data_IF_507363385392
#
_entry.id   IF_507363385392
#
_cell.length_a   1.000
_cell.length_b   1.000
_cell.length_c   1.000
_cell.angle_alpha   90.00
_cell.angle_beta   90.00
_cell.angle_gamma   90.00
#
_symmetry.space_group_name_H-M   'P 1'
#
loop_
_entity.id
_entity.type
_entity.pdbx_description
1 polymer ?
#
# COMPACT_ATOMS: atom_id res chain seq x y z
N UNK A 1 24.64 -14.87 -5.90
CA UNK A 1 24.95 -13.56 -5.25
C UNK A 1 24.54 -13.42 -4.00
N UNK A 2 25.83 -13.75 -3.07
CA UNK A 2 25.42 -13.05 -1.77
C UNK A 2 25.06 -11.76 -1.03
N UNK A 3 23.64 -12.00 -1.02
CA UNK A 3 22.82 -10.77 -0.49
C UNK A 3 23.13 -10.46 0.81
N UNK A 4 23.91 -9.50 0.84
CA UNK A 4 24.08 -9.19 2.61
C UNK A 4 23.21 -9.16 3.43
N UNK A 5 23.30 -9.61 4.45
CA UNK A 5 22.14 -9.77 5.38
C UNK A 5 22.14 -8.63 6.52
N UNK A 6 22.78 -7.88 6.08
CA UNK A 6 23.16 -6.53 6.61
C UNK A 6 21.51 -5.30 5.99
N UNK A 7 20.52 -5.69 5.88
CA UNK A 7 19.55 -4.40 5.90
C UNK A 7 19.10 -4.86 7.18
N UNK A 8 20.12 -3.70 8.10
CA UNK A 8 20.20 -3.55 9.38
C UNK A 8 18.81 -2.02 9.34
N UNK A 9 18.64 -1.62 9.06
CA UNK A 9 17.15 -0.37 8.60
C UNK A 9 16.75 -0.48 7.71
N UNK A 10 15.61 -0.90 8.09
CA UNK A 10 14.33 -0.52 7.10
C UNK A 10 14.77 0.27 6.34
N UNK A 11 14.77 1.04 4.88
CA UNK A 11 14.73 2.87 4.50
C UNK A 11 13.96 3.36 5.69
N UNK A 12 14.40 4.27 6.16
CA UNK A 12 13.79 4.97 6.36
C UNK A 12 11.98 5.45 5.97
N UNK A 13 11.07 5.39 7.16
CA UNK A 13 9.69 5.02 6.32
C UNK A 13 9.26 6.34 5.51
N UNK A 14 9.78 6.71 4.41
CA UNK A 14 9.74 7.76 3.93
C UNK A 14 8.71 7.43 2.89
N UNK A 15 8.08 8.22 2.35
CA UNK A 15 7.19 7.78 0.94
C UNK A 15 8.19 7.26 -0.18
N UNK A 16 7.69 6.72 -0.77
CA UNK A 16 8.49 6.68 -2.29
C UNK A 16 8.60 8.06 -2.82
N UNK A 17 10.02 8.29 -2.87
CA UNK A 17 10.36 9.27 -3.78
C UNK A 17 10.63 8.92 -5.21
N UNK A 18 10.72 9.82 -6.30
CA UNK A 18 11.44 9.74 -7.58
C UNK A 18 13.01 9.39 -7.27
N UNK A 19 13.42 9.55 -6.33
CA UNK A 19 14.98 9.31 -6.27
C UNK A 19 14.91 8.10 -5.59
N UNK A 20 14.00 7.78 -4.59
CA UNK A 20 14.17 6.18 -3.77
C UNK A 20 13.59 5.04 -4.72
N UNK A 21 13.98 5.14 -6.24
CA UNK A 21 13.19 4.29 -6.81
C UNK A 21 14.40 3.52 -7.61
N UNK A 22 15.80 4.42 -7.35
CA UNK A 22 17.18 4.03 -7.81
C UNK A 22 17.69 2.50 -6.83
N UNK A 23 17.58 2.25 -6.08
CA UNK A 23 17.73 0.78 -5.47
C UNK A 23 16.80 -0.34 -5.73
N UNK A 24 15.82 0.10 -6.11
CA UNK A 24 14.87 -0.86 -6.38
C UNK A 24 14.82 -1.47 -7.80
N UNK A 25 15.46 -0.51 -8.52
CA UNK A 25 15.74 -0.25 -10.48
C UNK A 25 17.53 -1.69 -9.94
N UNK A 26 17.86 -1.56 -8.98
CA UNK A 26 19.09 -1.99 -9.03
C UNK A 26 18.99 -3.88 -8.34
N UNK A 27 18.12 -4.05 -8.15
CA UNK A 27 16.92 -5.61 -7.52
C UNK A 27 16.96 -6.12 -8.85
N UNK A 28 16.33 -5.59 -10.00
CA UNK A 28 16.08 -6.36 -11.03
C UNK A 28 16.54 -7.03 -12.36
N UNK A 29 16.82 -7.42 -13.07
CA UNK A 29 17.91 -8.19 -13.88
C UNK A 29 17.98 -7.28 -14.95
N UNK A 30 17.50 -6.14 -15.36
CA UNK A 30 17.96 -5.79 -16.51
C UNK A 30 17.87 -3.93 -15.88
N UNK A 31 17.54 -3.61 -15.07
CA UNK A 31 17.46 -2.51 -14.08
C UNK A 31 16.28 -2.12 -14.98
N UNK A 32 16.32 -0.46 -15.16
CA UNK A 32 15.02 0.45 -16.01
C UNK A 32 15.32 0.49 -17.44
N UNK A 33 16.34 -0.68 -18.06
CA UNK A 33 16.94 -0.27 -19.71
C UNK A 33 16.11 -1.31 -20.41
N UNK A 34 15.65 -2.39 -20.26
CA UNK A 34 15.08 -3.48 -20.81
C UNK A 34 13.92 -4.08 -20.70
N UNK A 35 13.02 -4.59 -21.29
CA UNK A 35 11.93 -5.57 -20.75
C UNK A 35 11.27 -4.84 -20.02
N UNK A 36 9.86 -5.68 -19.47
CA UNK A 36 8.77 -4.77 -18.59
C UNK A 36 9.40 -4.08 -17.66
N UNK A 37 10.29 -4.31 -16.84
CA UNK A 37 10.81 -2.70 -15.97
C UNK A 37 11.55 -1.90 -16.80
N UNK A 38 11.96 -1.77 -18.51
CA UNK A 38 11.70 -0.52 -18.92
C UNK A 38 10.70 0.19 -18.93
N UNK A 39 9.33 -0.06 -18.26
CA UNK A 39 8.13 0.87 -18.45
C UNK A 39 7.83 1.42 -17.03
N UNK A 40 8.39 1.19 -16.30
CA UNK A 40 8.73 2.07 -14.90
C UNK A 40 9.03 2.95 -15.32
N UNK A 41 8.13 4.20 -14.63
CA UNK A 41 9.05 5.57 -14.66
C UNK A 41 8.21 6.19 -13.81
N UNK A 42 9.36 7.08 -12.80
CA UNK A 42 9.10 7.11 -11.61
C UNK A 42 8.01 8.60 -11.51
N UNK A 43 8.28 9.68 -12.38
CA UNK A 43 6.66 10.21 -12.14
C UNK A 43 5.28 9.74 -12.76
N UNK A 44 5.21 8.80 -13.84
CA UNK A 44 3.97 8.31 -14.26
C UNK A 44 3.45 7.58 -12.71
N UNK A 45 4.52 6.95 -12.40
CA UNK A 45 4.12 5.94 -11.04
C UNK A 45 3.66 6.95 -9.77
N UNK A 46 4.75 7.67 -8.96
CA UNK A 46 3.88 8.88 -8.66
C UNK A 46 2.60 9.93 -8.39
N UNK A 47 2.08 9.96 -10.28
CA UNK A 47 1.27 10.64 -10.62
C UNK A 47 0.19 9.55 -10.62
N UNK A 48 0.12 8.51 -10.15
CA UNK A 48 -0.79 7.93 -10.30
C UNK A 48 -2.08 7.86 -9.07
N UNK A 49 -3.10 7.59 -9.00
CA UNK A 49 -4.37 8.06 -8.10
C UNK A 49 -3.91 7.03 -6.76
N UNK A 50 -3.63 6.16 -7.23
CA UNK A 50 -2.86 4.83 -6.26
C UNK A 50 -2.02 4.18 -6.71
N UNK A 51 -0.85 3.74 -5.92
CA UNK A 51 0.33 3.21 -6.33
C UNK A 51 0.49 2.18 -4.90
N UNK A 52 1.09 1.03 -5.14
CA UNK A 52 2.14 0.28 -4.04
C UNK A 52 3.21 -0.55 -4.32
N UNK A 53 3.58 -0.50 -3.72
CA UNK A 53 5.31 -1.02 -4.13
C UNK A 53 5.38 -2.34 -3.34
N UNK A 54 5.64 -3.40 -3.04
CA UNK A 54 5.94 -4.56 -2.21
C UNK A 54 7.19 -5.35 -2.88
N UNK A 55 7.75 -5.74 -1.56
CA UNK A 55 9.01 -6.64 -1.89
C UNK A 55 8.41 -7.86 -0.86
N UNK A 56 8.54 -9.04 -1.54
CA UNK A 56 8.17 -10.41 -0.55
C UNK A 56 9.75 -10.95 -0.94
N UNK A 57 9.98 -11.41 0.29
CA UNK A 57 11.39 -11.95 0.17
C UNK A 57 11.35 -14.04 1.06
N UNK A 58 11.36 -14.91 0.40
CA UNK A 58 11.45 -16.15 0.79
C UNK A 58 12.65 -17.44 0.35
N UNK A 59 12.99 -18.17 1.59
CA UNK A 59 13.58 -19.01 1.34
C UNK A 59 12.77 -20.26 0.11
N UNK A 60 12.69 -20.21 -0.93
CA UNK A 60 13.03 -21.32 -2.11
C UNK A 60 13.84 -22.49 -1.47
N UNK A 61 12.88 -23.61 -1.04
CA UNK A 61 13.34 -24.80 -0.56
C UNK A 61 12.75 -25.76 -1.57
N UNK A 62 14.13 -26.11 -2.61
CA UNK A 62 13.72 -27.28 -4.00
C UNK A 62 13.41 -28.56 -2.65
N UNK A 63 12.65 -28.94 -2.77
CA UNK A 63 12.70 -30.71 -2.92
C UNK A 63 13.11 -31.21 -3.59
N UNK A 64 13.70 -31.32 -4.73
CA UNK A 64 14.60 -32.03 -5.61
C UNK A 64 15.81 -32.15 -5.31
N UNK A 65 16.43 -30.95 -4.45
CA UNK A 65 18.06 -30.96 -3.99
C UNK A 65 18.17 -30.96 -2.65
N UNK A 66 18.53 -31.76 -2.21
CA UNK A 66 19.06 -31.64 -0.59
C UNK A 66 19.49 -30.67 -0.40
N UNK A 67 20.12 -29.64 -1.11
CA UNK A 67 21.41 -28.82 -0.25
C UNK A 67 21.52 -27.49 -0.91
N UNK A 68 19.99 -26.76 -1.79
CA UNK A 68 20.67 -25.50 -2.40
C UNK A 68 19.09 -24.49 -1.60
N UNK A 69 19.74 -23.83 -0.73
CA UNK A 69 18.72 -22.73 -0.34
C UNK A 69 18.85 -21.27 -1.31
N UNK A 70 17.95 -21.44 -1.90
CA UNK A 70 17.64 -20.13 -3.13
C UNK A 70 17.08 -19.26 -2.27
N UNK A 71 17.27 -17.99 -2.32
CA UNK A 71 16.36 -17.08 -1.79
C UNK A 71 15.61 -16.34 -3.44
N UNK A 72 14.09 -16.43 -3.05
CA UNK A 72 13.05 -15.83 -4.25
C UNK A 72 13.01 -14.51 -3.71
N UNK A 73 13.12 -13.72 -4.23
CA UNK A 73 12.80 -12.28 -4.20
C UNK A 73 11.71 -12.33 -4.97
N UNK A 74 10.82 -11.47 -4.87
CA UNK A 74 9.76 -10.71 -5.62
C UNK A 74 8.56 -9.38 -5.21
N UNK A 75 9.12 -9.01 -6.33
CA UNK A 75 8.61 -7.59 -6.20
C UNK A 75 7.43 -7.37 -6.95
N UNK A 76 6.81 -6.63 -6.48
CA UNK A 76 5.18 -6.42 -7.20
C UNK A 76 4.63 -5.07 -6.94
N UNK A 77 4.32 -4.14 -8.16
CA UNK A 77 4.30 -2.46 -8.47
C UNK A 77 2.87 -2.85 -9.08
N UNK A 78 1.65 -1.93 -8.01
CA UNK A 78 0.35 -1.63 -8.21
C UNK A 78 -0.03 -0.09 -8.41
N UNK A 79 -0.21 -0.05 -9.54
CA UNK A 79 -0.91 1.64 -10.03
C UNK A 79 -2.17 1.61 -10.44
N UNK A 80 -3.13 2.39 -10.12
CA UNK A 80 -4.24 2.54 -10.44
C UNK A 80 -4.43 4.24 -10.85
N UNK A 81 -4.57 4.39 -12.37
CA UNK A 81 -4.38 5.36 -13.44
C UNK A 81 -5.37 5.91 -14.21
N UNK A 82 -5.74 6.86 -13.87
CA UNK A 82 -7.24 7.79 -14.77
C UNK A 82 -6.51 8.70 -15.89
N UNK A 83 -6.98 7.10 -17.00
CA UNK A 83 -6.63 8.20 -18.17
C UNK A 83 -8.05 9.51 -18.72
N UNK A 84 -9.09 9.35 -18.37
CA UNK A 84 -10.21 9.97 -18.74
C UNK A 84 -9.94 11.35 -18.02
N UNK A 85 -9.40 11.34 -17.13
CA UNK A 85 -8.91 12.63 -16.63
C UNK A 85 -8.45 13.79 -17.38
N UNK A 86 -7.49 12.97 -18.13
CA UNK A 86 -6.18 13.13 -19.08
C UNK A 86 -6.94 13.53 -20.82
N UNK A 87 -7.58 12.34 -21.24
CA UNK A 87 -8.00 12.59 -22.23
C UNK A 87 -9.55 12.67 -22.84
N UNK A 88 -10.44 12.71 -21.79
CA UNK A 88 -11.83 12.08 -21.85
C UNK A 88 -12.46 10.99 -22.17
N UNK A 89 -12.00 10.48 -22.52
CA UNK A 89 -11.83 8.49 -22.65
C UNK A 89 -11.15 7.54 -22.03
N UNK A 90 -11.55 6.82 -21.98
CA UNK A 90 -10.49 5.30 -21.50
C UNK A 90 -9.81 4.43 -22.36
N UNK A 91 -9.74 5.20 -23.84
CA UNK A 91 -8.51 4.99 -24.38
C UNK A 91 -7.07 5.23 -23.93
N UNK A 92 -6.14 4.29 -23.73
CA UNK A 92 -4.76 4.19 -23.70
C UNK A 92 -3.55 3.34 -24.71
N UNK A 93 -3.07 3.49 -24.15
CA UNK A 93 -1.01 2.87 -25.10
C UNK A 93 0.02 2.85 -23.73
N UNK A 94 0.68 2.61 -24.50
CA UNK A 94 1.49 2.27 -23.51
C UNK A 94 2.83 3.34 -22.76
N UNK A 95 2.77 4.50 -23.83
CA UNK A 95 3.17 5.31 -23.92
C UNK A 95 2.49 6.84 -23.01
N UNK A 96 1.14 6.36 -23.11
CA UNK A 96 0.40 7.64 -22.43
C UNK A 96 0.57 7.13 -20.65
N UNK A 97 0.33 5.48 -20.55
CA UNK A 97 0.22 5.40 -19.21
C UNK A 97 1.50 5.39 -18.69
N UNK A 98 2.52 4.89 -19.58
CA UNK A 98 3.94 5.00 -18.64
C UNK A 98 5.49 5.22 -19.81
N UNK A 99 5.09 6.34 -20.49
CA UNK A 99 5.72 7.69 -21.08
C UNK A 99 6.89 6.85 -21.75
N UNK A 100 6.64 5.56 -22.26
CA UNK A 100 7.52 4.72 -23.15
C UNK A 100 6.96 3.16 -23.30
N UNK A 101 7.03 2.99 -24.53
CA UNK A 101 6.88 1.64 -25.32
C UNK A 101 8.47 0.65 -25.19
N UNK A 102 7.82 -0.30 -25.24
CA UNK A 102 9.05 -1.51 -24.93
C UNK A 102 9.65 -1.54 -26.55
N UNK A 103 10.87 -0.71 -25.75
CA UNK A 103 11.86 -1.02 -26.95
C UNK A 103 13.17 -2.47 -27.42
N UNK A 104 13.06 -2.47 -26.00
CA UNK A 104 14.26 -4.09 -26.03
C UNK A 104 14.06 -4.63 -24.98
N UNK A 105 14.15 -6.28 -25.47
CA UNK A 105 13.93 -7.59 -24.71
C UNK A 105 15.22 -7.44 -23.61
N UNK A 106 14.91 -8.09 -22.54
CA UNK A 106 15.63 -8.38 -20.99
C UNK A 106 16.31 -9.75 -21.23
N UNK A 107 17.83 -9.53 -21.46
CA UNK A 107 18.05 -10.64 -21.70
C UNK A 107 18.44 -12.11 -20.66
N UNK A 108 18.35 -11.70 -19.31
CA UNK A 108 18.63 -12.17 -18.21
C UNK A 108 17.14 -13.16 -17.86
N UNK A 109 15.83 -12.49 -18.59
CA UNK A 109 14.21 -13.32 -18.26
C UNK A 109 14.52 -14.63 -18.94
N UNK A 110 13.76 -15.46 -18.21
CA UNK A 110 13.28 -16.63 -18.94
C UNK A 110 12.17 -16.75 -19.64
N UNK A 111 11.14 -15.60 -18.57
CA UNK A 111 9.55 -14.84 -19.43
C UNK A 111 9.13 -13.83 -19.29
N UNK A 112 8.68 -13.24 -19.71
CA UNK A 112 8.42 -11.79 -20.21
C UNK A 112 6.65 -11.50 -20.73
N UNK A 113 5.63 -11.31 -19.90
CA UNK A 113 4.56 -11.48 -20.55
C UNK A 113 3.96 -10.50 -20.24
N UNK A 114 3.19 -9.63 -20.85
CA UNK A 114 2.06 -8.74 -20.80
C UNK A 114 0.57 -9.67 -20.77
N UNK A 115 0.06 -9.44 -19.80
CA UNK A 115 -1.84 -9.59 -19.78
C UNK A 115 -2.78 -8.47 -19.44
N UNK A 116 -3.63 -8.59 -20.47
CA UNK A 116 -4.39 -7.58 -20.53
C UNK A 116 -6.24 -8.43 -20.06
N UNK A 117 -6.87 -7.69 -19.30
CA UNK A 117 -7.76 -7.98 -18.37
C UNK A 117 -9.01 -7.38 -19.30
N UNK A 118 -9.66 -7.52 -20.11
CA UNK A 118 -10.70 -6.37 -20.56
C UNK A 118 -12.00 -6.85 -19.27
N UNK A 119 -12.54 -5.35 -18.81
CA UNK A 119 -13.72 -5.08 -17.50
C UNK A 119 -14.97 -5.59 -18.34
N UNK A 120 -15.39 -6.88 -17.67
CA UNK A 120 -16.77 -7.37 -17.78
C UNK A 120 -17.41 -6.52 -18.53
N UNK A 121 -17.92 -7.18 -20.10
CA UNK A 121 -19.25 -6.61 -20.19
C UNK A 121 -20.47 -6.99 -19.86
N UNK A 122 -20.80 -5.55 -19.47
CA UNK A 122 -22.24 -6.03 -18.89
C UNK A 122 -23.19 -6.94 -19.75
N UNK A 123 -23.48 -7.52 -18.78
CA UNK A 123 -24.61 -8.50 -19.43
C UNK A 123 -25.92 -7.99 -19.92
N UNK A 124 -26.59 -8.38 -20.89
CA UNK A 124 -28.07 -8.30 -21.26
C UNK A 124 -29.30 -8.32 -20.11
N UNK A 125 -28.60 -8.88 -18.77
CA UNK A 125 -29.90 -8.71 -17.69
C UNK A 125 -29.93 -7.38 -16.66
N UNK A 126 -29.10 -6.93 -17.17
CA UNK A 126 -28.51 -5.25 -16.75
C UNK A 126 -29.23 -4.29 -17.38
N UNK A 127 -29.29 -4.57 -18.89
CA UNK A 127 -30.25 -4.06 -19.83
C UNK A 127 -31.75 -3.89 -19.88
N UNK A 128 -32.35 -5.07 -19.13
CA UNK A 128 -34.02 -4.71 -19.24
C UNK A 128 -34.17 -3.48 -18.94
N UNK A 129 -34.06 -2.58 -20.03
CA UNK A 129 -35.08 -1.05 -19.91
C UNK A 129 -34.51 -0.19 -21.46
N UNK A 130 -33.42 -0.78 -21.78
CA UNK A 130 -33.17 0.37 -22.34
C UNK A 130 -33.01 -0.65 -24.33
N UNK A 131 -33.90 -0.29 -25.01
CA UNK A 131 -33.72 -0.83 -26.30
C UNK A 131 -32.61 -0.13 -27.26
N UNK A 132 -31.52 -1.15 -27.70
CA UNK A 132 -30.25 -0.64 -28.43
C UNK A 132 -29.22 -0.22 -27.35
N UNK A 133 -28.41 -0.61 -26.93
CA UNK A 133 -27.31 -0.47 -26.16
C UNK A 133 -26.31 -1.53 -27.05
N UNK A 134 -25.58 -1.14 -28.07
CA UNK A 134 -24.52 -1.79 -28.74
C UNK A 134 -23.26 -2.00 -27.31
N UNK A 135 -23.22 -3.66 -27.41
CA UNK A 135 -22.01 -3.71 -26.10
C UNK A 135 -20.84 -3.14 -26.68
N UNK A 136 -20.24 -1.28 -25.97
CA UNK A 136 -18.89 -1.40 -26.06
C UNK A 136 -17.92 -2.13 -25.58
N UNK A 137 -17.35 -2.48 -26.93
CA UNK A 137 -15.73 -3.60 -26.63
C UNK A 137 -15.07 -2.38 -26.55
N UNK A 138 -13.68 -2.28 -26.08
CA UNK A 138 -12.45 -1.80 -26.48
C UNK A 138 -12.10 -2.94 -27.80
N UNK A 139 -11.42 -2.28 -28.41
CA UNK A 139 -9.99 -2.25 -29.76
C UNK A 139 -8.89 -2.78 -28.70
N UNK A 140 -8.18 -3.94 -29.20
CA UNK A 140 -6.68 -3.77 -28.34
C UNK A 140 -5.74 -3.87 -29.90
N UNK A 141 -5.01 -3.59 -30.21
CA UNK A 141 -3.70 -4.06 -30.79
C UNK A 141 -2.44 -3.55 -30.63
N UNK A 142 -1.18 -4.36 -31.34
CA UNK A 142 -1.26 -5.46 -32.28
C UNK A 142 -2.55 -6.67 -31.32
N UNK A 143 -3.15 -7.49 -32.40
CA UNK A 143 -3.99 -8.75 -32.12
C UNK A 143 -3.26 -9.45 -31.00
N UNK A 144 -3.69 -9.86 -29.74
CA UNK A 144 -2.55 -11.00 -29.29
C UNK A 144 -2.75 -12.35 -30.05
N UNK A 145 -4.34 -12.35 -30.59
CA UNK A 145 -4.20 -13.93 -31.20
C UNK A 145 -5.25 -13.52 -32.33
N UNK A 146 -5.24 -14.48 -33.24
CA UNK A 146 -5.94 -14.22 -34.41
C UNK A 146 -7.52 -14.11 -34.70
N UNK A 147 -8.13 -14.55 -33.70
CA UNK A 147 -9.55 -13.59 -33.74
C UNK A 147 -9.79 -12.80 -33.17
N UNK A 148 -8.53 -11.73 -32.31
CA UNK A 148 -8.60 -10.70 -31.82
C UNK A 148 -9.43 -10.64 -30.42
N UNK A 149 -10.09 -11.72 -29.88
CA UNK A 149 -10.74 -12.24 -28.62
C UNK A 149 -9.74 -12.50 -27.74
N UNK A 150 -10.19 -12.46 -26.47
CA UNK A 150 -9.58 -12.79 -24.92
C UNK A 150 -9.85 -14.27 -25.04
N UNK A 151 -8.25 -15.28 -24.93
CA UNK A 151 -8.85 -16.62 -24.82
C UNK A 151 -8.49 -16.25 -22.92
N UNK A 152 -9.19 -17.43 -22.11
CA UNK A 152 -9.75 -17.59 -20.53
C UNK A 152 -9.07 -15.86 -20.29
N UNK A 153 -10.45 -15.24 -20.41
CA UNK A 153 -10.59 -13.97 -20.48
C UNK A 153 -9.57 -12.66 -20.41
N UNK A 154 -8.43 -13.36 -21.28
CA UNK A 154 -6.45 -12.53 -20.88
C UNK A 154 -6.97 -12.63 -22.85
N UNK A 155 -5.82 -11.08 -22.80
CA UNK A 155 -4.88 -11.02 -24.05
C UNK A 155 -3.97 -10.83 -23.67
N UNK A 156 -2.52 -12.18 -23.90
CA UNK A 156 -1.13 -12.34 -23.28
C UNK A 156 -0.27 -11.97 -24.53
N UNK A 157 0.78 -11.22 -24.43
CA UNK A 157 1.74 -11.31 -25.08
C UNK A 157 2.82 -11.31 -24.46
N UNK A 158 3.49 -12.24 -25.36
CA UNK A 158 4.89 -13.02 -25.41
C UNK A 158 6.49 -11.63 -25.16
N UNK A 159 6.66 -10.95 -24.75
CA UNK A 159 7.88 -9.71 -25.32
C UNK A 159 8.74 -10.53 -26.12
N UNK A 160 9.82 -11.95 -25.40
CA UNK A 160 10.47 -12.59 -26.20
C UNK A 160 10.43 -12.83 -27.39
N UNK A 161 8.75 -13.08 -27.99
CA UNK A 161 8.61 -13.52 -29.04
C UNK A 161 8.00 -12.32 -30.18
N UNK A 162 7.65 -11.34 -29.22
CA UNK A 162 7.17 -9.97 -30.16
C UNK A 162 8.68 -9.25 -31.11
N UNK A 163 7.98 -8.23 -32.08
CA UNK A 163 8.35 -7.44 -32.97
C UNK A 163 8.78 -6.12 -31.88
N UNK A 164 9.68 -5.42 -32.18
CA UNK A 164 10.20 -4.17 -31.23
C UNK A 164 9.80 -2.99 -32.45
N UNK A 165 9.79 -2.09 -31.37
CA UNK A 165 9.29 -1.42 -30.20
C UNK A 165 7.78 -2.44 -29.87
N UNK A 166 7.81 -3.36 -29.11
CA UNK A 166 6.43 -3.32 -29.00
C UNK A 166 5.46 -2.15 -28.05
N UNK A 167 4.52 -1.53 -28.60
CA UNK A 167 3.50 -0.89 -28.62
C UNK A 167 2.00 -1.61 -28.20
N UNK A 168 1.63 -1.49 -27.40
CA UNK A 168 0.31 -1.46 -27.26
C UNK A 168 -0.86 -0.85 -26.84
N UNK A 169 -1.54 -0.74 -27.45
CA UNK A 169 -2.96 0.77 -27.69
C UNK A 169 -4.18 -0.20 -27.27
N UNK A 170 -5.29 0.11 -26.18
CA UNK A 170 -6.92 -0.31 -25.97
C UNK A 170 -7.58 1.06 -26.42
N UNK A 171 -8.56 0.71 -27.44
CA UNK A 171 -9.58 2.16 -28.01
C UNK A 171 -10.89 1.81 -28.09
N UNK A 172 -11.62 2.39 -27.36
CA UNK A 172 -12.70 2.37 -27.54
C UNK A 172 -13.50 3.26 -28.36
N UNK A 173 -13.58 2.58 -30.14
CA UNK A 173 -14.47 3.48 -30.99
C UNK A 173 -15.88 3.83 -31.12
N UNK A 174 -16.54 3.49 -30.05
CA UNK A 174 -18.20 3.37 -30.41
C UNK A 174 -17.90 5.11 -29.00
N UNK A 175 -16.87 5.25 -28.18
CA UNK A 175 -17.02 6.00 -26.72
C UNK A 175 -15.80 7.60 -27.33
N UNK A 176 -17.30 8.16 -27.62
CA UNK A 176 -17.04 9.95 -27.96
C UNK A 176 -16.56 10.16 -26.37
N UNK A 177 -17.08 9.99 -25.03
CA UNK A 177 -16.90 10.64 -23.79
C UNK A 177 -16.98 9.75 -22.69
N UNK A 178 -16.33 9.23 -22.31
CA UNK A 178 -16.51 8.14 -20.63
C UNK A 178 -18.19 8.90 -19.81
N UNK A 179 -18.64 8.31 -19.53
CA UNK A 179 -19.38 8.63 -18.22
C UNK A 179 -19.34 8.15 -17.66
N UNK A 180 -18.89 8.41 -16.16
CA UNK A 180 -19.00 7.56 -15.04
C UNK A 180 -19.92 7.40 -14.30
N UNK A 181 -20.25 6.24 -13.79
CA UNK A 181 -21.43 5.78 -13.14
C UNK A 181 -21.61 6.98 -11.71
N UNK A 182 -23.02 7.04 -12.03
CA UNK A 182 -23.76 8.09 -11.30
C UNK A 182 -23.71 7.09 -9.74
N UNK A 183 -24.27 5.76 -9.84
CA UNK A 183 -24.20 4.70 -8.51
C UNK A 183 -22.85 3.79 -8.59
N UNK A 184 -22.38 4.00 -7.38
CA UNK A 184 -20.86 3.41 -7.50
C UNK A 184 -21.54 2.49 -5.73
N UNK A 185 -21.50 1.02 -6.48
CA UNK A 185 -21.70 -0.37 -5.18
C UNK A 185 -20.00 0.40 -4.36
N UNK A 186 -20.75 0.20 -2.83
CA UNK A 186 -19.62 0.35 -1.86
C UNK A 186 -19.11 -0.64 -1.90
N UNK A 187 -17.47 -0.43 -1.36
CA UNK A 187 -16.58 -1.69 -1.16
C UNK A 187 -16.97 -2.48 -0.11
N UNK A 188 -17.32 -4.01 0.14
CA UNK A 188 -17.75 -4.89 0.91
C UNK A 188 -17.09 -4.64 2.30
N UNK A 189 -15.79 -3.81 2.03
CA UNK A 189 -14.97 -3.95 3.06
C UNK A 189 -14.30 -2.18 3.10
N UNK A 190 -14.38 -1.96 4.51
CA UNK A 190 -13.86 -0.36 4.30
C UNK A 190 -12.70 -0.84 5.44
N UNK A 191 -12.16 0.26 5.50
CA UNK A 191 -10.57 0.00 6.92
C UNK A 191 -10.25 1.34 6.54
N UNK A 192 -10.02 2.00 7.52
CA UNK A 192 -8.94 3.37 8.51
C UNK A 192 -8.70 2.92 9.38
N UNK A 193 -7.12 3.75 9.35
CA UNK A 193 -6.27 4.05 10.77
C UNK A 193 -7.40 5.01 11.51
N UNK A 194 -7.14 5.03 12.74
CA UNK A 194 -7.64 5.71 13.45
C UNK A 194 -6.36 6.51 14.67
N UNK A 195 -6.63 7.74 14.24
CA UNK A 195 -5.12 8.48 15.44
C UNK A 195 -6.05 9.23 15.79
N UNK A 196 -6.04 9.67 17.33
CA UNK A 196 -6.72 10.62 18.16
C UNK A 196 -5.48 10.76 19.42
N UNK A 197 -6.10 12.25 20.00
CA UNK A 197 -5.07 12.11 21.26
C UNK A 197 -4.31 13.64 20.80
N UNK A 198 -4.19 14.58 21.90
CA UNK A 198 -3.78 16.12 22.22
C UNK A 198 -2.21 15.82 23.03
N UNK A 199 -1.44 16.34 22.45
CA UNK A 199 -0.05 16.92 22.57
C UNK A 199 0.93 15.86 21.93
N UNK A 200 2.46 16.25 21.98
CA UNK A 200 3.63 15.70 21.56
C UNK A 200 4.14 14.57 21.87
N UNK A 201 3.53 13.88 23.16
CA UNK A 201 4.53 12.55 23.76
C UNK A 201 3.28 11.45 23.42
N UNK A 202 2.40 11.65 23.72
CA UNK A 202 1.30 10.44 24.05
C UNK A 202 0.18 10.17 22.92
N UNK A 203 -0.29 9.41 22.41
CA UNK A 203 -1.66 9.19 21.65
C UNK A 203 -2.91 7.97 21.69
N UNK A 204 -3.32 8.10 21.17
CA UNK A 204 -4.00 6.42 20.41
C UNK A 204 -3.96 6.81 19.18
N UNK A 205 -3.73 5.16 19.06
CA UNK A 205 -3.99 4.95 17.69
C UNK A 205 -4.75 3.26 17.61
N UNK A 206 -5.58 3.04 16.49
CA UNK A 206 -6.51 2.22 16.00
C UNK A 206 -6.33 1.76 14.88
N UNK A 207 -7.60 0.54 14.52
CA UNK A 207 -7.98 0.36 13.15
C UNK A 207 -9.33 0.25 13.28
N UNK A 208 -10.42 0.67 12.23
CA UNK A 208 -11.88 0.66 12.19
C UNK A 208 -11.85 -0.03 10.85
N UNK A 209 -12.42 -1.14 11.20
CA UNK A 209 -13.18 -2.39 10.08
C UNK A 209 -14.59 -2.03 10.07
N UNK A 210 -14.96 -1.65 8.76
CA UNK A 210 -16.21 -2.15 7.98
C UNK A 210 -16.67 -2.62 7.31
N UNK A 211 -17.86 -3.63 7.82
CA UNK A 211 -17.88 -4.78 6.73
C UNK A 211 -19.12 -5.35 6.46
N UNK A 212 -19.76 -5.72 5.23
CA UNK A 212 -21.04 -6.02 5.29
C UNK A 212 -21.58 -7.33 6.07
N UNK A 213 -22.33 -8.06 6.84
CA UNK A 213 -22.56 -9.34 7.04
C UNK A 213 -22.56 -10.13 6.17
N UNK A 214 -23.20 -10.49 4.78
CA UNK A 214 -23.04 -10.94 3.74
C UNK A 214 -21.40 -11.65 3.68
N UNK A 215 -20.59 -10.65 3.90
CA UNK A 215 -18.93 -10.61 3.55
C UNK A 215 -18.29 -11.47 5.20
N UNK A 216 -19.12 -11.03 6.10
CA UNK A 216 -18.65 -11.71 7.55
C UNK A 216 -19.15 -13.09 6.86
N UNK A 217 -19.95 -13.36 6.41
CA UNK A 217 -20.91 -15.08 7.13
C UNK A 217 -20.42 -15.83 5.36
N UNK A 218 -19.60 -15.08 4.64
CA UNK A 218 -19.43 -15.72 3.67
C UNK A 218 -18.52 -16.77 3.75
N UNK A 219 -17.73 -17.19 4.42
CA UNK A 219 -16.71 -18.19 4.59
C UNK A 219 -16.76 -18.37 6.48
N UNK A 220 -17.67 -19.29 7.20
CA UNK A 220 -17.10 -19.75 8.50
C UNK A 220 -15.71 -19.75 8.98
N UNK A 221 -14.81 -20.00 7.94
CA UNK A 221 -13.39 -20.37 8.26
C UNK A 221 -12.40 -19.23 7.80
N UNK A 222 -12.86 -17.87 7.53
CA UNK A 222 -12.83 -16.93 7.02
C UNK A 222 -11.47 -16.46 8.48
N UNK A 223 -10.53 -15.94 7.92
CA UNK A 223 -9.51 -15.64 8.36
C UNK A 223 -9.36 -14.27 8.11
N UNK A 224 -9.75 -13.34 9.37
CA UNK A 224 -9.53 -11.88 8.94
C UNK A 224 -8.04 -11.27 10.20
N UNK A 225 -7.04 -10.87 9.58
CA UNK A 225 -5.40 -10.91 9.62
C UNK A 225 -5.40 -9.32 9.73
N UNK A 226 -5.36 -8.42 10.82
CA UNK A 226 -5.12 -6.92 11.08
C UNK A 226 -3.28 -7.34 11.46
N UNK A 227 -2.21 -6.85 10.07
CA UNK A 227 -1.41 -6.77 10.38
C UNK A 227 -1.01 -4.68 10.68
N UNK A 228 0.15 -4.81 11.40
CA UNK A 228 0.59 -3.20 11.60
C UNK A 228 2.29 -3.28 11.65
N UNK A 229 2.87 -2.64 11.12
CA UNK A 229 4.61 -2.13 11.34
C UNK A 229 4.52 -0.67 11.69
N UNK A 230 5.03 -0.45 12.60
CA UNK A 230 5.39 0.80 13.15
C UNK A 230 6.55 1.14 13.20
N UNK A 231 7.29 2.31 13.09
CA UNK A 231 8.65 2.96 13.54
C UNK A 231 8.99 2.44 14.79
N UNK A 232 10.61 2.23 15.28
CA UNK A 232 10.96 1.74 16.31
C UNK A 232 11.06 2.95 17.72
N UNK A 233 10.14 4.24 16.92
CA UNK A 233 10.51 5.64 17.86
C UNK A 233 9.05 5.59 18.47
N UNK A 234 8.07 4.55 17.95
CA UNK A 234 6.47 4.60 18.61
C UNK A 234 6.39 3.49 18.72
N UNK A 235 6.35 3.79 20.24
CA UNK A 235 5.94 2.73 21.20
C UNK A 235 4.71 2.29 21.58
N UNK A 236 4.02 1.25 21.48
CA UNK A 236 2.66 0.95 21.64
C UNK A 236 2.27 0.26 23.11
N UNK A 237 1.15 0.45 23.35
CA UNK A 237 0.55 -0.36 24.94
C UNK A 237 -0.54 -1.20 24.53
N UNK A 238 0.00 -2.32 23.73
CA UNK A 238 -1.10 -3.43 23.90
C UNK A 238 -2.13 -3.30 25.23
N UNK A 239 -1.54 -3.50 26.15
CA UNK A 239 -2.50 -3.66 27.85
C UNK A 239 -3.34 -2.96 27.49
N UNK A 240 -3.18 -1.29 26.84
CA UNK A 240 -4.58 -0.35 26.83
C UNK A 240 -5.79 -0.69 25.96
N UNK A 241 -5.09 -2.01 25.25
CA UNK A 241 -6.00 -1.91 23.78
C UNK A 241 -7.60 -2.62 24.08
N UNK A 242 -8.24 -1.45 23.53
CA UNK A 242 -9.89 -1.44 23.67
C UNK A 242 -10.83 -2.13 22.20
N UNK A 243 -11.60 -2.87 22.61
CA UNK A 243 -12.38 -3.46 21.59
C UNK A 243 -13.80 -2.67 21.30
N UNK A 244 -14.32 -2.53 20.35
CA UNK A 244 -15.87 -1.87 20.25
C UNK A 244 -16.29 -2.83 18.67
N UNK A 245 -17.55 -3.07 18.94
CA UNK A 245 -18.18 -3.66 17.80
C UNK A 245 -19.94 -3.14 17.87
N UNK A 246 -19.90 -2.66 16.74
CA UNK A 246 -21.29 -2.17 16.62
C UNK A 246 -21.62 -0.71 17.35
N UNK A 247 -20.91 -0.10 18.02
CA UNK A 247 -21.00 0.67 19.28
C UNK A 247 -20.78 0.63 20.59
N UNK A 248 -20.57 -0.80 20.93
CA UNK A 248 -20.62 -1.84 22.14
C UNK A 248 -18.83 -1.89 22.75
N UNK A 249 -18.60 -1.40 23.48
CA UNK A 249 -17.97 -1.98 24.23
C UNK A 249 -17.54 -3.04 24.87
N UNK A 250 -16.42 -3.99 23.78
CA UNK A 250 -16.29 -5.46 24.60
C UNK A 250 -15.27 -5.63 25.83
N UNK A 251 -15.99 -6.27 26.78
CA UNK A 251 -14.96 -6.36 28.05
C UNK A 251 -13.82 -7.44 27.82
N UNK A 252 -14.26 -8.08 26.89
CA UNK A 252 -13.08 -9.03 27.29
C UNK A 252 -12.60 -9.98 25.34
N UNK A 253 -11.30 -8.54 25.02
CA UNK A 253 -11.09 -8.87 23.88
C UNK A 253 -10.48 -10.01 22.85
N UNK A 254 -10.49 -11.13 23.94
CA UNK A 254 -10.19 -12.14 23.89
C UNK A 254 -11.13 -13.31 22.78
N UNK A 255 -12.88 -12.97 22.99
CA UNK A 255 -13.37 -13.16 22.07
C UNK A 255 -13.74 -12.18 20.65
N UNK A 256 -13.10 -11.14 20.30
CA UNK A 256 -12.46 -10.92 19.33
C UNK A 256 -11.56 -11.11 18.85
N UNK A 257 -10.48 -10.69 19.27
CA UNK A 257 -8.93 -11.16 18.83
C UNK A 257 -8.38 -12.87 19.13
N UNK A 258 -8.54 -13.69 18.57
CA UNK A 258 -8.42 -14.92 18.56
C UNK A 258 -7.00 -15.21 18.62
N UNK A 259 -5.95 -14.87 18.13
CA UNK A 259 -4.05 -15.06 17.53
C UNK A 259 -3.43 -13.51 17.94
N UNK A 260 -2.74 -13.11 18.57
CA UNK A 260 -1.47 -12.10 18.79
C UNK A 260 -0.63 -13.04 18.51
N UNK A 261 0.21 -12.21 17.49
CA UNK A 261 1.35 -12.21 17.56
C UNK A 261 2.80 -10.36 16.98
N UNK A 262 3.34 -10.86 18.22
CA UNK A 262 3.84 -9.31 18.57
C UNK A 262 5.49 -9.40 18.28
N UNK A 263 5.87 -8.77 17.85
CA UNK A 263 7.75 -8.41 17.45
C UNK A 263 7.61 -6.99 17.70
N UNK A 264 8.44 -7.08 18.97
CA UNK A 264 8.72 -5.24 19.68
C UNK A 264 9.87 -4.87 18.91
N UNK A 265 9.66 -3.31 18.76
CA UNK A 265 10.73 -2.86 18.59
C UNK A 265 11.90 -2.79 18.97
N UNK A 266 13.19 -2.80 18.75
CA UNK A 266 14.62 -2.07 18.94
C UNK A 266 14.95 -0.57 18.81
N UNK A 267 15.36 0.06 19.22
CA UNK A 267 15.95 1.61 18.84
C UNK A 267 16.66 1.70 17.93
N UNK A 268 16.15 2.26 16.92
CA UNK A 268 17.29 2.59 15.91
C UNK A 268 17.95 0.95 14.89
N UNK A 269 17.22 -0.29 15.32
CA UNK A 269 17.72 -0.92 14.39
C UNK A 269 16.64 -2.03 13.99
N UNK A 270 15.53 -2.04 14.85
CA UNK A 270 14.21 -3.22 14.20
C UNK A 270 13.03 -2.39 14.53
N UNK A 271 11.98 -1.72 13.55
CA UNK A 271 10.82 -1.44 13.79
C UNK A 271 10.01 -2.30 15.02
N UNK A 272 8.55 -1.45 15.09
CA UNK A 272 7.46 -2.58 15.97
C UNK A 272 6.63 -3.34 14.97
N UNK A 273 6.53 -4.55 15.07
CA UNK A 273 5.22 -5.37 14.21
C UNK A 273 4.49 -6.03 15.28
N UNK A 274 3.28 -6.16 14.55
CA UNK A 274 2.25 -6.81 14.75
C UNK A 274 1.08 -7.60 14.32
N UNK A 275 0.67 -8.43 14.88
CA UNK A 275 -0.63 -9.42 13.58
C UNK A 275 -1.38 -9.58 14.60
N UNK A 276 -3.14 -9.75 14.15
CA UNK A 276 -3.93 -10.12 15.47
C UNK A 276 -4.89 -10.33 14.19
N UNK A 277 -5.37 -12.10 14.70
CA UNK A 277 -6.64 -12.19 13.87
C UNK A 277 -7.52 -12.19 14.57
N UNK A 278 -8.43 -11.53 13.91
CA UNK A 278 -9.81 -11.04 14.26
C UNK A 278 -11.02 -11.85 14.01
N UNK A 279 -12.02 -12.16 15.13
CA UNK A 279 -13.44 -12.47 14.53
C UNK A 279 -14.31 -11.29 14.81
N UNK A 280 -15.32 -11.29 13.77
CA UNK A 280 -16.51 -10.66 14.11
C UNK A 280 -17.37 -11.61 14.63
N UNK A 281 -17.78 -10.79 16.54
CA UNK A 281 -19.04 -11.48 17.12
C UNK A 281 -20.04 -11.55 16.89
N UNK A 282 -20.76 -12.59 16.71
CA UNK A 282 -21.97 -12.67 16.19
C UNK A 282 -23.23 -11.65 16.92
N UNK A 283 -24.22 -11.29 16.57
CA UNK A 283 -25.47 -10.26 17.35
C UNK A 283 -25.90 -11.01 18.69
N UNK A 284 -25.63 -12.64 18.87
CA UNK A 284 -26.43 -13.23 19.50
C UNK A 284 -25.08 -12.85 20.73
N UNK A 285 -23.88 -13.80 20.85
CA UNK A 285 -23.36 -13.11 21.72
C UNK A 285 -22.66 -12.11 22.23
N UNK A 286 -23.37 -11.01 21.46
CA UNK A 286 -23.27 -9.51 22.19
C UNK A 286 -24.29 -9.49 22.87
N UNK A 287 -25.17 -10.57 22.91
CA UNK A 287 -26.51 -10.21 23.74
C UNK A 287 -26.71 -10.77 25.25
N UNK A 288 -25.30 -11.32 25.68
CA UNK A 288 -25.31 -11.90 26.99
C UNK A 288 -24.74 -11.09 27.90
N UNK A 289 -25.06 -9.86 27.58
CA UNK A 289 -24.70 -8.99 28.92
C UNK A 289 -25.45 -7.68 28.28
N UNK A 290 -27.47 -7.39 28.58
CA UNK A 290 -27.67 -6.02 28.33
C UNK A 290 -28.00 -5.45 29.84
N UNK A 291 -27.12 -4.70 30.43
CA UNK A 291 -28.28 -3.64 30.85
C UNK A 291 -28.58 -3.01 30.76
N UNK A 292 -29.38 -2.66 30.22
CA UNK A 292 -31.33 -2.29 29.66
C UNK A 292 -31.03 -1.41 28.62
N UNK A 293 -31.05 -2.05 27.13
CA UNK A 293 -31.57 -1.37 26.46
C UNK A 293 -32.73 -2.33 25.55
N UNK A 294 -34.18 -1.60 25.85
CA UNK A 294 -34.90 -2.26 25.63
C UNK A 294 -35.04 -2.27 24.05
N UNK A 295 -35.29 -2.97 23.33
CA UNK A 295 -35.44 -2.99 21.81
C UNK A 295 -36.69 -3.89 21.42
N UNK A 296 -37.52 -3.34 21.42
CA UNK A 296 -38.52 -3.90 20.44
C UNK A 296 -38.51 -3.47 19.03
N UNK A 297 -38.12 -4.73 18.54
CA UNK A 297 -38.54 -4.41 16.89
C UNK A 297 -38.03 -5.66 16.29
N UNK A 298 -38.71 -7.13 16.29
CA UNK A 298 -38.87 -8.34 15.45
C UNK A 298 -39.01 -8.11 13.79
N UNK A 299 -38.48 -7.54 12.94
CA UNK A 299 -38.30 -7.61 11.98
C UNK A 299 -36.79 -8.36 10.77
N UNK A 300 -37.32 -9.99 11.18
CA UNK A 300 -36.32 -10.48 10.38
C UNK A 300 -35.69 -10.73 8.99
N UNK A 301 -36.18 -9.61 8.76
CA UNK A 301 -35.57 -9.50 7.01
C UNK A 301 -34.78 -8.51 6.92
N UNK A 302 -34.29 -7.88 7.63
CA UNK A 302 -33.36 -7.03 7.60
C UNK A 302 -31.78 -7.01 7.48
N UNK A 303 -31.50 -8.36 7.82
CA UNK A 303 -30.07 -8.87 8.72
C UNK A 303 -29.34 -8.92 7.19
N UNK A 304 -29.45 -9.25 6.16
CA UNK A 304 -28.40 -9.60 5.38
C UNK A 304 -27.82 -8.32 5.00
N UNK A 305 -28.35 -7.18 4.89
CA UNK A 305 -27.61 -5.91 4.79
C UNK A 305 -27.22 -5.22 5.48
N UNK A 306 -26.91 -5.74 6.44
CA UNK A 306 -26.57 -5.13 7.87
C UNK A 306 -25.01 -4.55 7.53
N UNK A 307 -24.80 -3.20 7.91
CA UNK A 307 -23.57 -3.09 7.85
C UNK A 307 -22.95 -2.74 9.22
N UNK A 308 -21.68 -4.09 9.76
CA UNK A 308 -21.43 -4.18 10.72
C UNK A 308 -20.10 -3.35 11.13
N UNK A 309 -19.49 -3.17 12.09
CA UNK A 309 -18.02 -1.82 12.35
C UNK A 309 -17.58 -1.99 14.01
N UNK A 310 -16.11 -2.29 13.47
CA UNK A 310 -15.45 -3.03 14.72
C UNK A 310 -14.29 -1.64 14.92
N UNK A 311 -13.65 -1.47 16.08
CA UNK A 311 -12.90 -0.68 16.36
C UNK A 311 -11.85 -1.42 17.63
N UNK A 312 -10.40 -1.07 17.11
CA UNK A 312 -9.33 -1.86 17.85
C UNK A 312 -9.13 -0.66 18.28
N UNK A 313 -8.21 0.03 19.27
CA UNK A 313 -7.62 0.98 20.22
C UNK A 313 -7.01 0.76 20.68
N UNK A 314 -5.50 1.50 20.88
CA UNK A 314 -4.47 1.45 21.82
C UNK A 314 -3.74 2.61 21.99
N UNK A 315 -3.10 2.91 23.06
CA UNK A 315 -1.96 3.73 23.12
C UNK A 315 -0.65 3.61 22.94
N UNK A 316 -0.28 4.61 22.43
CA UNK A 316 1.12 4.72 22.00
C UNK A 316 2.13 6.00 23.09
N UNK A 317 3.25 6.18 22.38
CA UNK A 317 4.31 7.05 23.04
C UNK A 317 5.56 7.37 21.90
N UNK A 318 5.56 8.45 22.10
CA UNK A 318 6.88 8.94 20.72
C UNK A 318 8.18 8.85 21.48
N UNK A 319 9.18 8.28 21.46
CA UNK A 319 10.70 8.38 21.68
C UNK A 319 11.03 9.46 20.50
N UNK A 320 12.11 10.05 21.65
CA UNK A 320 12.92 11.30 21.14
C UNK A 320 13.98 11.20 19.80
N UNK A 321 13.82 11.77 19.06
CA UNK A 321 14.93 11.24 18.40
C UNK A 321 15.99 12.12 18.13
N UNK A 322 16.93 12.03 17.56
CA UNK A 322 18.31 12.37 17.33
C UNK A 322 18.03 13.72 16.59
N UNK A 323 18.69 14.82 16.21
CA UNK A 323 18.81 15.74 15.05
C UNK A 323 19.18 15.34 14.03
N UNK A 324 19.95 14.38 13.85
CA UNK A 324 19.99 13.95 12.66
C UNK A 324 19.46 13.01 12.07
N UNK A 325 18.50 12.55 12.70
CA UNK A 325 17.20 11.63 11.95
C UNK A 325 15.71 12.31 12.06
N UNK A 326 16.09 13.70 12.25
CA UNK A 326 14.67 14.35 11.43
C UNK A 326 14.96 14.72 9.84
N UNK A 327 14.30 14.64 9.05
CA UNK A 327 13.99 14.91 7.82
C UNK A 327 14.97 16.41 7.64
N UNK A 328 15.29 16.57 7.06
CA UNK A 328 15.92 17.69 6.22
C UNK A 328 15.47 19.07 6.04
N UNK A 329 13.83 19.08 5.72
CA UNK A 329 12.56 20.00 5.96
C UNK A 329 12.03 20.60 7.05
N UNK A 330 11.30 21.33 7.02
CA UNK A 330 10.46 21.88 7.97
C UNK A 330 9.17 21.34 8.34
N UNK A 331 9.49 19.71 8.99
CA UNK A 331 8.67 18.56 8.74
C UNK A 331 7.53 19.11 9.60
N UNK A 332 6.61 18.66 8.76
CA UNK A 332 4.75 18.44 9.72
C UNK A 332 4.58 17.05 10.70
N UNK A 333 6.16 16.44 10.75
CA UNK A 333 5.94 14.72 11.20
C UNK A 333 6.11 13.85 10.31
N UNK A 334 6.04 12.35 10.70
CA UNK A 334 6.75 11.72 9.76
C UNK A 334 4.99 10.78 9.58
N UNK A 335 5.36 10.35 8.15
CA UNK A 335 4.38 9.34 7.59
C UNK A 335 4.57 7.79 8.06
N UNK A 336 3.52 7.47 8.72
CA UNK A 336 3.02 5.96 9.01
C UNK A 336 2.91 5.08 7.50
N UNK A 337 3.48 4.58 7.10
CA UNK A 337 2.90 3.58 6.39
C UNK A 337 1.54 3.29 6.86
N UNK A 338 0.32 2.67 5.67
CA UNK A 338 -0.63 2.26 5.69
C UNK A 338 -0.81 0.62 6.40
N UNK A 339 -1.68 0.59 7.29
CA UNK A 339 -2.04 -0.61 7.80
C UNK A 339 -2.24 -2.10 6.76
N UNK A 340 -2.40 -3.34 6.95
CA UNK A 340 -2.80 -3.97 6.36
C UNK A 340 -3.79 -4.79 6.92
N UNK A 341 -5.59 -5.07 6.10
CA UNK A 341 -6.32 -5.91 6.42
C UNK A 341 -6.09 -6.97 5.52
N UNK A 342 -6.12 -8.04 5.79
CA UNK A 342 -6.01 -9.71 4.99
C UNK A 342 -7.05 -10.58 5.18
N UNK A 343 -7.75 -10.70 4.44
CA UNK A 343 -8.86 -12.00 4.57
C UNK A 343 -8.64 -12.81 4.18
N UNK A 344 -8.25 -13.89 4.59
CA UNK A 344 -8.31 -15.18 3.94
C UNK A 344 -9.36 -16.28 3.57
N UNK A 345 -9.38 -16.99 2.75
CA UNK A 345 -10.38 -17.20 2.37
C UNK A 345 -10.33 -18.74 2.07
N UNK A 346 -10.53 -19.69 3.01
CA UNK A 346 -10.76 -21.40 2.69
C UNK A 346 -11.38 -21.91 1.27
N UNK A 347 -10.92 -21.56 0.39
CA UNK A 347 -11.74 -22.35 -1.01
C UNK A 347 -11.39 -24.17 -1.21
N UNK A 348 -12.21 -24.76 0.49
CA UNK A 348 -12.44 -26.16 -0.06
C UNK A 348 -12.66 -26.88 -1.43
N UNK A 349 -12.22 -27.35 -2.43
CA UNK A 349 -12.66 -27.81 -3.08
C UNK A 349 -13.44 -29.07 -3.03
N UNK A 350 -14.79 -29.48 -2.56
CA UNK A 350 -15.64 -30.53 -2.38
C UNK A 350 -15.06 -31.65 -3.99
N UNK A 351 -14.29 -32.06 -3.08
CA UNK A 351 -13.64 -33.64 -4.09
C UNK A 351 -15.43 -34.50 -3.42
N UNK A 352 -16.43 -34.58 -3.84
CA UNK A 352 -17.30 -35.70 -3.24
C UNK A 352 -18.47 -35.34 -4.87
N UNK A 353 -18.69 -36.09 -5.20
CA UNK A 353 -19.55 -36.74 -6.44
C UNK A 353 -19.86 -35.66 -7.94
N UNK A 354 -19.94 -36.81 -8.85
CA UNK A 354 -20.19 -36.61 -10.22
C UNK A 354 -21.66 -35.74 -10.83
N UNK A 355 -21.42 -35.57 -12.45
CA UNK A 355 -22.09 -35.11 -13.33
C UNK A 355 -23.37 -34.06 -12.71
N UNK A 356 -23.09 -33.53 -14.00
CA UNK A 356 -24.17 -32.38 -14.61
C UNK A 356 -24.35 -31.34 -13.86
N UNK A 357 -24.38 -29.85 -14.37
CA UNK A 357 -25.24 -28.80 -14.78
C UNK A 357 -25.55 -27.80 -13.79
N UNK A 358 -24.77 -26.93 -13.33
CA UNK A 358 -25.80 -25.58 -12.64
C UNK A 358 -24.46 -24.99 -13.26
N UNK A 359 -25.18 -23.67 -13.91
CA UNK A 359 -24.45 -22.69 -13.90
C UNK A 359 -24.47 -21.75 -12.32
N UNK A 360 -23.47 -20.92 -11.85
CA UNK A 360 -23.28 -20.69 -10.87
C UNK A 360 -22.36 -19.17 -11.17
N UNK A 361 -22.37 -17.85 -11.69
CA UNK A 361 -21.55 -17.19 -12.18
C UNK A 361 -21.30 -16.12 -10.55
N UNK A 362 -20.30 -16.33 -10.18
CA UNK A 362 -19.58 -15.20 -8.90
C UNK A 362 -18.23 -14.91 -9.52
N UNK A 363 -18.54 -13.60 -10.10
CA UNK A 363 -17.06 -12.75 -10.42
C UNK A 363 -15.79 -12.76 -9.51
N UNK A 364 -14.68 -13.52 -9.85
CA UNK A 364 -14.01 -13.18 -9.23
C UNK A 364 -13.04 -13.27 -9.75
N UNK A 365 -12.47 -11.56 -10.05
CA UNK A 365 -11.54 -11.45 -10.64
C UNK A 365 -10.08 -11.97 -10.05
N UNK A 366 -9.40 -13.19 -10.59
CA UNK A 366 -8.63 -14.36 -9.96
C UNK A 366 -7.85 -13.47 -10.49
N UNK A 367 -6.38 -13.01 -9.97
CA UNK A 367 -5.09 -12.67 -10.09
C UNK A 367 -4.51 -14.26 -9.36
N UNK A 368 -4.49 -15.06 -10.34
CA UNK A 368 -4.17 -16.02 -10.10
C UNK A 368 -2.43 -16.28 -10.37
N UNK A 369 -1.35 -15.49 -9.80
CA UNK A 369 -0.50 -15.91 -9.34
C UNK A 369 0.18 -17.27 -8.93
N UNK A 370 1.32 -17.95 -10.04
CA UNK A 370 1.38 -19.02 -10.38
C UNK A 370 2.56 -19.33 -9.01
N UNK A 371 2.43 -20.67 -8.14
CA UNK A 371 3.76 -21.44 -8.18
C UNK A 371 3.69 -21.48 -6.01
N UNK A 372 3.01 -22.01 -5.92
CA UNK A 372 3.40 -22.46 -4.41
C UNK A 372 2.99 -22.00 -3.33
N UNK A 373 1.78 -22.15 -2.67
CA UNK A 373 1.26 -21.62 -0.95
C UNK A 373 0.01 -22.24 -1.18
N UNK A 374 -0.12 -23.41 0.00
CA UNK A 374 -1.47 -23.76 -0.03
C UNK A 374 -2.59 -23.32 1.13
N UNK A 375 -2.90 -21.97 0.98
CA UNK A 375 -3.04 -21.27 1.30
C UNK A 375 -3.99 -20.62 0.46
N UNK A 376 -5.42 -21.25 0.64
CA UNK A 376 -6.34 -20.30 -0.40
C UNK A 376 -6.96 -19.07 -0.80
N UNK A 377 -7.37 -18.10 -1.58
CA UNK A 377 -7.58 -17.07 -2.39
C UNK A 377 -7.46 -16.02 -1.36
N UNK A 378 -6.60 -14.58 -0.96
CA UNK A 378 -6.48 -14.06 -0.06
C UNK A 378 -6.60 -12.59 -0.85
N UNK A 379 -7.59 -11.72 0.38
CA UNK A 379 -7.50 -10.73 -0.43
C UNK A 379 -7.43 -9.57 0.65
N UNK A 380 -6.77 -8.29 0.33
CA UNK A 380 -5.94 -7.52 1.10
C UNK A 380 -6.61 -6.26 0.95
N UNK A 381 -6.75 -5.27 1.94
CA UNK A 381 -7.21 -4.21 2.34
C UNK A 381 -5.86 -3.54 2.83
N UNK A 382 -5.83 -2.01 2.46
CA UNK A 382 -5.18 -0.88 3.33
C UNK A 382 -5.80 -0.01 3.98
N UNK A 383 -4.95 0.68 5.18
CA UNK A 383 -5.43 1.90 5.30
C UNK A 383 -5.26 2.75 4.67
N UNK A 384 -5.71 4.27 5.21
CA UNK A 384 -4.65 5.46 4.72
C UNK A 384 -3.35 5.76 5.30
N UNK A 385 -2.56 6.04 4.96
CA UNK A 385 -1.28 6.56 5.60
C UNK A 385 -2.01 7.44 6.88
N UNK A 386 -1.27 7.67 8.07
CA UNK A 386 -1.43 8.73 8.66
C UNK A 386 0.12 9.49 9.26
N UNK A 387 -0.11 10.90 9.60
CA UNK A 387 0.87 11.54 9.50
C UNK A 387 0.86 11.51 11.30
N UNK A 388 2.12 11.20 11.67
CA UNK A 388 2.45 11.57 12.98
C UNK A 388 2.82 12.58 13.11
N UNK A 389 2.60 14.11 13.71
CA UNK A 389 3.21 14.72 14.38
C UNK A 389 4.59 14.71 15.73
N UNK A 390 5.63 15.11 15.46
CA UNK A 390 6.48 15.29 16.23
C UNK A 390 7.49 16.36 16.71
N UNK A 391 7.38 16.27 17.82
CA UNK A 391 7.73 17.94 17.99
C UNK A 391 9.33 17.76 17.46
N UNK A 392 9.95 18.95 16.49
CA UNK A 392 10.94 19.24 16.20
C UNK A 392 12.02 20.23 17.04
N UNK A 393 13.33 19.56 17.08
CA UNK A 393 14.12 19.93 17.81
C UNK A 393 14.27 21.33 17.40
N UNK A 394 14.94 22.26 18.63
CA UNK A 394 15.04 23.78 18.66
C UNK A 394 16.26 23.79 17.76
N UNK A 395 15.89 24.56 16.34
CA UNK A 395 17.57 24.23 15.91
C UNK A 395 17.82 25.88 16.28
N UNK A 396 17.35 26.66 17.05
CA UNK A 396 17.67 28.29 17.29
C UNK A 396 19.12 28.26 18.29
N UNK A 397 18.83 26.89 18.75
CA UNK A 397 20.13 27.10 20.12
C UNK A 397 21.77 26.64 19.59
N UNK A 398 21.82 26.03 18.50
CA UNK A 398 22.80 25.75 17.39
C UNK A 398 23.02 26.98 16.39
N UNK A 399 21.83 27.44 16.30
CA UNK A 399 22.18 28.56 15.08
C UNK A 399 22.64 29.70 15.88
N UNK A 400 22.11 29.65 16.89
CA UNK A 400 22.96 31.07 17.55
C UNK A 400 24.25 31.04 18.00
N UNK A 401 24.45 29.27 18.41
CA UNK A 401 26.23 28.90 18.68
C UNK A 401 26.87 29.22 17.36
N UNK A 402 26.59 28.95 16.56
CA UNK A 402 27.36 29.39 15.26
C UNK A 402 27.53 30.72 14.66
N UNK A 403 26.50 31.67 14.72
CA UNK A 403 26.63 33.21 14.87
C UNK A 403 27.41 33.95 15.82
N UNK A 404 27.31 33.33 17.14
CA UNK A 404 28.39 33.52 17.80
C UNK A 404 29.58 33.35 17.72
N UNK A 405 30.13 31.95 17.44
CA UNK A 405 31.43 31.73 17.15
C UNK A 405 32.09 32.14 15.92
N UNK A 406 31.42 31.68 14.68
CA UNK A 406 31.73 32.67 13.46
C UNK A 406 32.06 34.09 13.55
N UNK A 407 30.66 35.05 14.19
CA UNK A 407 31.39 36.43 14.38
C UNK A 407 32.71 36.79 15.26
N UNK A 408 32.89 35.62 16.39
CA UNK A 408 34.00 35.86 17.45
C UNK A 408 34.98 35.21 16.31
N UNK A 409 35.41 34.34 15.57
CA UNK A 409 36.77 34.04 14.76
C UNK A 409 36.56 35.00 13.52
N UNK A 410 35.15 36.10 12.99
CA UNK A 410 35.69 36.75 12.01
C UNK A 410 35.99 38.10 12.45
N UNK A 411 35.61 38.66 14.03
CA UNK A 411 36.51 39.71 15.10
C UNK A 411 37.88 39.35 15.15
N UNK A 412 38.00 38.24 15.94
CA UNK A 412 39.40 37.63 15.94
C UNK A 412 40.49 38.23 14.73
N UNK A 413 40.06 37.39 13.68
CA UNK A 413 40.72 37.75 12.31
C UNK A 413 41.26 38.49 11.70
N UNK A 414 39.81 39.35 11.70
CA UNK A 414 40.04 40.39 11.34
C UNK A 414 40.62 41.62 11.83
N UNK A 415 40.71 41.44 13.27
CA UNK A 415 41.48 42.40 14.05
C UNK A 415 43.03 41.66 13.95
N UNK A 416 43.77 40.39 13.92
CA UNK A 416 44.61 40.23 13.80
C UNK A 416 45.31 40.70 12.29
N UNK A 417 44.31 40.39 11.24
CA UNK A 417 44.85 40.76 9.70
C UNK A 417 45.00 42.14 9.65
N UNK A 418 44.44 43.12 10.15
CA UNK A 418 44.68 44.89 10.44
C UNK A 418 45.45 45.35 10.96
N UNK A 419 45.96 44.58 12.60
CA UNK A 419 47.01 44.88 12.92
C UNK A 419 48.66 44.34 12.52
N UNK A 420 48.43 43.58 11.51
CA UNK A 420 49.87 42.90 10.63
C UNK A 420 49.84 43.89 9.35
N UNK A 421 48.93 44.00 8.48
CA UNK A 421 48.43 44.91 7.48
C UNK A 421 48.82 46.08 7.50
N UNK A 422 48.18 46.74 8.31
CA UNK A 422 48.02 48.48 8.56
C UNK A 422 49.23 48.74 9.41
N UNK A 423 49.70 49.85 8.65
CA UNK A 423 50.85 50.81 9.12
C UNK A 423 50.51 51.63 10.31
N UNK A 424 50.83 51.70 11.12
CA UNK A 424 50.06 52.86 12.06
C UNK A 424 51.10 53.87 12.18
N UNK A 425 50.78 55.38 11.51
CA UNK A 425 51.73 56.60 11.83
C UNK A 425 51.55 57.30 12.72
N UNK A 426 52.33 57.55 13.59
CA UNK A 426 51.91 58.68 14.63
C UNK A 426 51.49 60.31 14.30
N UNK A 427 50.28 60.75 14.59
CA UNK A 427 50.24 61.67 14.10
C UNK A 427 50.12 62.78 15.30
N UNK A 428 51.60 63.83 15.26
CA UNK A 428 51.19 64.91 16.24
C UNK A 428 49.95 65.79 16.62
N UNK A 429 49.07 65.65 17.75
CA UNK A 429 48.06 66.79 17.84
C UNK A 429 48.73 67.59 18.21
N UNK A 430 48.84 68.93 17.53
CA UNK A 430 48.94 70.21 17.88
C UNK A 430 47.92 70.44 19.34
N UNK A 431 49.30 70.34 20.54
CA UNK A 431 47.82 71.39 21.91
C UNK A 431 47.89 72.67 21.49
N UNK A 432 46.84 73.20 21.81
CA UNK A 432 46.64 74.21 21.32
C UNK A 432 46.74 75.02 22.50
#
# INVERSE_FOLDING_TARGET
MIINPFITAPPYIEQPCTENLSPLFKLLPCGSHAGLTSLIDSHKLFDANWHSIRLKIFNHLDHSSLNSNHLRLEIEIETVLDQVRKTTKRDWDLNSIFGKSISKKCPLTSSSNIEIIEPPSLTEEETKGTEGLVIQRPTIHPQAHPHGLPVDGKHTYNILQAVLPLEIEMKWPTEERFKYPEIYTSPPVKVKRLLSGHGQTRGIMGIEIEMKQEEIDRDPRQEIVYFEELPWWLTIYLHTLKVEVDGIQIKYPTRVITKKTIKPSIQRERPYSFTMTLNFPSSDDMKVHPSNVQSEDRNSQKKNTQLRKMKIYFEYEKDLLLYTEYSSDANRGFDLNPAALILYSSKTKNKDQGDELAHDNLHQSGLNSSASDHRGSSVRYWTTCALVDLATPDFSMPYNVIIVTSTAMALFFGSVFNLLVRDFKLIKIKKK
#
